data_IF_428136853074
#
_entry.id   IF_428136853074
#
_cell.length_a   1.000
_cell.length_b   1.000
_cell.length_c   1.000
_cell.angle_alpha   90.00
_cell.angle_beta   90.00
_cell.angle_gamma   90.00
#
_symmetry.space_group_name_H-M   'P 1'
#
loop_
_entity.id
_entity.type
_entity.pdbx_description
1 polymer ?
#
# COMPACT_ATOMS: atom_id res chain seq x y z
N UNK A 1 -0.59 28.69 6.03
CA UNK A 1 0.69 27.92 6.56
C UNK A 1 1.96 28.23 5.81
N UNK A 2 2.40 29.08 5.57
CA UNK A 2 3.53 29.22 4.17
C UNK A 2 4.25 27.79 5.05
N UNK A 3 4.95 26.62 4.21
CA UNK A 3 5.75 26.15 5.06
C UNK A 3 7.43 26.61 5.16
N UNK A 4 7.70 26.67 5.99
CA UNK A 4 9.19 26.82 6.78
C UNK A 4 10.29 26.44 6.01
N UNK A 5 10.58 26.43 5.15
CA UNK A 5 11.42 26.68 4.11
C UNK A 5 12.87 26.30 4.69
N UNK A 6 13.23 26.73 5.98
CA UNK A 6 14.47 26.72 6.63
C UNK A 6 14.36 25.96 7.73
N UNK A 7 13.64 25.00 7.62
CA UNK A 7 13.82 23.62 8.18
C UNK A 7 14.12 22.32 7.42
N UNK A 8 14.77 21.15 7.61
CA UNK A 8 14.91 20.45 6.69
C UNK A 8 13.46 19.74 6.56
N UNK A 9 12.70 19.18 5.68
CA UNK A 9 11.57 18.48 5.37
C UNK A 9 11.37 17.13 6.09
N UNK A 10 12.75 16.27 6.29
CA UNK A 10 12.72 15.22 7.05
C UNK A 10 14.03 15.63 8.34
N UNK A 11 13.32 15.52 9.45
CA UNK A 11 14.24 15.37 10.56
C UNK A 11 14.55 14.40 10.71
N UNK A 12 16.02 14.21 10.73
CA UNK A 12 16.60 13.13 11.02
C UNK A 12 16.05 11.98 12.22
N UNK A 13 15.86 12.68 13.20
CA UNK A 13 15.12 11.67 14.18
C UNK A 13 13.52 11.30 13.98
N UNK A 14 12.89 11.05 12.91
CA UNK A 14 11.57 11.15 12.80
C UNK A 14 11.25 9.71 11.35
N UNK A 15 10.50 8.29 12.08
CA UNK A 15 10.20 7.76 11.15
C UNK A 15 9.43 7.11 10.88
N UNK A 16 8.18 7.05 9.96
CA UNK A 16 7.23 6.37 9.83
C UNK A 16 7.42 5.10 10.01
N UNK A 17 6.71 3.83 11.41
CA UNK A 17 6.72 3.14 11.34
C UNK A 17 5.66 2.28 10.31
N UNK A 18 5.66 1.64 9.33
CA UNK A 18 4.58 0.74 9.11
C UNK A 18 4.50 -0.82 9.43
N UNK A 19 3.09 -1.03 9.89
CA UNK A 19 3.19 -2.70 10.08
C UNK A 19 2.82 -3.35 8.85
N UNK A 20 3.80 -4.61 8.52
CA UNK A 20 3.66 -5.51 7.60
C UNK A 20 2.65 -6.21 7.37
N UNK A 21 1.69 -5.91 7.93
CA UNK A 21 0.31 -6.51 7.47
C UNK A 21 -0.15 -5.75 5.77
N UNK A 22 0.84 -4.35 6.25
CA UNK A 22 0.28 -3.68 4.72
C UNK A 22 0.64 -3.80 3.90
N UNK A 23 1.57 -4.62 3.68
CA UNK A 23 2.40 -5.02 2.88
C UNK A 23 2.29 -6.47 2.24
N UNK A 24 1.73 -7.28 3.44
CA UNK A 24 1.38 -8.64 2.84
C UNK A 24 -0.05 -9.24 3.03
N UNK A 25 -1.07 -8.19 3.56
CA UNK A 25 -2.27 -8.93 3.88
C UNK A 25 -3.11 -7.98 3.11
N UNK A 26 -3.16 -6.96 3.36
CA UNK A 26 -3.76 -5.61 2.38
C UNK A 26 -4.37 -5.76 1.20
N UNK A 27 -2.46 -5.85 0.55
CA UNK A 27 -2.64 -6.19 -1.02
C UNK A 27 -3.26 -7.18 -1.47
N UNK A 28 -3.97 -8.37 -0.71
CA UNK A 28 -4.97 -9.16 -1.13
C UNK A 28 -6.12 -9.06 -1.25
N UNK A 29 -6.96 -7.66 -0.94
CA UNK A 29 -7.95 -7.03 -0.87
C UNK A 29 -8.06 -6.38 -2.05
N UNK A 30 -9.24 -6.48 -2.79
CA UNK A 30 -9.82 -5.66 -3.79
C UNK A 30 -9.48 -4.21 -4.16
N UNK A 31 -8.43 -3.99 -4.72
CA UNK A 31 -8.36 -2.26 -5.17
C UNK A 31 -7.10 -2.16 -4.53
N UNK A 32 -6.50 -2.55 -3.55
CA UNK A 32 -5.36 -2.46 -2.95
C UNK A 32 -4.01 -2.74 -3.32
N UNK A 33 -3.32 -1.48 -3.28
CA UNK A 33 -2.41 -2.14 -4.21
C UNK A 33 -0.85 -1.31 -3.44
N UNK A 34 0.71 -1.56 -3.90
CA UNK A 34 1.50 -1.35 -3.24
C UNK A 34 1.50 0.15 -3.24
N UNK A 35 1.02 1.26 -4.22
CA UNK A 35 0.85 2.68 -4.14
C UNK A 35 -0.01 3.13 -3.03
N UNK A 36 -1.32 2.33 -2.97
CA UNK A 36 -2.16 2.88 -1.69
C UNK A 36 -1.61 2.76 -0.40
N UNK A 37 -0.65 1.71 -0.18
CA UNK A 37 0.58 1.06 1.09
C UNK A 37 1.10 2.65 1.26
N UNK A 38 2.06 2.58 0.06
CA UNK A 38 2.96 4.17 -0.13
C UNK A 38 2.26 5.64 0.03
N UNK A 39 1.06 5.43 -0.23
CA UNK A 39 0.17 6.47 0.26
C UNK A 39 -0.05 6.61 1.51
N UNK A 40 -0.48 5.39 1.89
CA UNK A 40 -0.73 5.55 3.71
C UNK A 40 0.30 6.14 4.33
N UNK A 41 1.45 5.46 4.32
CA UNK A 41 3.06 5.63 4.65
C UNK A 41 2.98 6.79 4.74
N UNK A 42 3.15 7.57 3.75
CA UNK A 42 3.38 9.22 3.04
C UNK A 42 2.43 9.79 3.97
N UNK A 43 1.07 9.66 3.70
CA UNK A 43 -0.12 10.49 5.00
C UNK A 43 0.67 10.14 6.67
N UNK A 44 1.04 8.99 7.19
CA UNK A 44 1.26 9.04 8.37
C UNK A 44 2.61 9.60 8.61
N UNK A 45 3.59 9.59 7.94
CA UNK A 45 4.62 10.73 7.97
C UNK A 45 4.77 12.27 8.20
N UNK A 46 3.56 12.75 7.22
CA UNK A 46 3.20 14.26 7.68
C UNK A 46 2.05 14.00 8.74
N UNK A 47 1.78 13.00 9.21
CA UNK A 47 0.80 13.52 10.45
C UNK A 47 1.39 14.29 11.81
N UNK A 48 0.35 15.01 12.60
CA UNK A 48 0.95 15.65 13.41
C UNK A 48 1.02 14.93 14.59
N UNK A 49 2.04 15.00 15.11
CA UNK A 49 2.53 14.31 16.09
C UNK A 49 2.39 14.95 17.83
N UNK A 50 2.51 15.83 17.38
CA UNK A 50 2.80 16.89 18.92
C UNK A 50 1.27 16.52 19.82
N UNK A 51 1.37 15.55 21.09
CA UNK A 51 0.47 15.75 21.67
C UNK A 51 -0.43 17.18 22.33
N UNK A 52 -1.41 17.17 22.49
CA UNK A 52 -2.51 18.37 22.88
C UNK A 52 -2.90 19.28 21.87
N UNK A 53 -1.98 18.96 20.08
CA UNK A 53 -2.24 19.73 19.25
C UNK A 53 -4.11 19.38 19.23
N UNK A 54 -5.01 20.25 18.25
CA UNK A 54 -6.15 20.30 18.14
C UNK A 54 -6.14 18.90 16.89
N UNK A 55 -5.09 19.03 15.90
CA UNK A 55 -4.73 18.45 14.84
C UNK A 55 -4.01 16.94 15.04
N UNK A 56 -3.79 16.55 16.27
CA UNK A 56 -2.80 15.74 16.78
C UNK A 56 -3.41 14.16 15.95
N UNK A 57 -2.22 13.62 15.68
CA UNK A 57 -3.15 11.83 14.23
C UNK A 57 -3.65 12.58 12.99
N UNK A 58 -3.30 13.49 12.94
CA UNK A 58 -4.01 14.44 11.13
C UNK A 58 -3.10 14.69 10.60
N UNK A 59 -3.37 14.41 9.16
CA UNK A 59 -2.85 15.44 7.89
C UNK A 59 -3.35 16.50 6.96
N UNK A 60 -3.01 17.36 7.12
CA UNK A 60 -3.35 19.03 6.69
C UNK A 60 -2.81 19.05 5.23
N UNK A 61 -2.75 18.02 3.97
CA UNK A 61 -2.18 18.55 2.93
C UNK A 61 -3.44 19.07 1.97
N UNK A 62 -2.85 19.95 0.94
CA UNK A 62 -3.72 20.34 -0.42
C UNK A 62 -3.23 18.45 -1.11
N UNK A 63 -4.19 18.61 -2.46
CA UNK A 63 -4.14 17.44 -2.87
C UNK A 63 -3.03 18.09 -4.16
N UNK A 64 -2.80 19.33 -4.37
CA UNK A 64 -1.77 19.90 -5.26
C UNK A 64 0.16 19.29 -4.37
N UNK A 65 -0.23 19.17 -3.44
CA UNK A 65 1.36 18.90 -2.58
C UNK A 65 1.62 17.78 -2.76
N UNK A 66 0.12 17.00 -2.34
CA UNK A 66 0.51 15.09 -2.43
C UNK A 66 0.76 15.00 -3.80
N UNK A 67 0.17 15.70 -4.72
CA UNK A 67 0.53 15.36 -5.99
C UNK A 67 1.91 15.61 -6.57
N UNK A 68 2.24 16.83 -5.98
CA UNK A 68 3.96 17.22 -6.05
C UNK A 68 5.02 16.46 -6.05
N UNK A 69 4.75 15.74 -4.49
CA UNK A 69 5.68 14.82 -3.90
C UNK A 69 5.89 13.49 -4.00
N UNK A 70 4.64 13.48 -4.93
CA UNK A 70 4.32 11.78 -4.77
C UNK A 70 4.40 11.21 -6.20
N UNK A 71 4.30 12.41 -7.06
CA UNK A 71 3.96 11.67 -8.40
C UNK A 71 2.76 11.52 -8.50
N UNK A 72 1.67 10.92 -8.04
CA UNK A 72 0.68 10.79 -8.33
C UNK A 72 -0.96 11.60 -8.74
N UNK A 73 -1.13 11.28 -9.41
CA UNK A 73 -2.35 12.01 -10.44
C UNK A 73 -3.53 12.14 -9.37
N UNK A 74 -4.12 13.39 -9.38
CA UNK A 74 -5.21 13.59 -8.29
C UNK A 74 -6.50 12.81 -8.48
N UNK A 75 -6.25 12.35 -9.42
CA UNK A 75 -7.73 11.10 -9.69
C UNK A 75 -6.93 9.92 -9.09
N UNK A 76 -5.52 9.19 -9.07
CA UNK A 76 -5.43 7.87 -8.71
C UNK A 76 -5.14 8.48 -7.36
N UNK A 77 -4.66 9.56 -6.61
CA UNK A 77 -4.71 10.09 -5.24
C UNK A 77 -6.04 9.31 -4.90
N UNK A 78 -7.75 10.17 -5.17
CA UNK A 78 -8.80 10.08 -4.82
C UNK A 78 -8.87 8.78 -4.47
N UNK A 79 -8.48 7.98 -5.74
CA UNK A 79 -8.66 6.09 -5.66
C UNK A 79 -7.87 5.69 -4.78
N UNK A 80 -7.02 5.78 -4.25
CA UNK A 80 -6.36 5.34 -3.17
C UNK A 80 -7.07 5.63 -2.04
N UNK A 81 -7.14 7.34 -1.74
CA UNK A 81 -8.08 7.36 -0.59
C UNK A 81 -9.08 6.55 -0.60
N UNK A 82 -10.06 6.64 -1.39
CA UNK A 82 -11.23 5.53 -1.25
C UNK A 82 -11.11 4.50 -1.14
N UNK A 83 -10.03 3.56 -1.41
CA UNK A 83 -9.52 2.08 -0.76
C UNK A 83 -9.28 2.25 0.60
N UNK A 84 -8.31 3.28 0.82
CA UNK A 84 -7.91 3.38 2.53
C UNK A 84 -9.53 3.38 3.47
N UNK A 85 -9.84 4.41 2.97
CA UNK A 85 -11.83 4.62 3.75
C UNK A 85 -12.50 2.86 3.59
N UNK A 86 -12.50 2.68 2.45
CA UNK A 86 -13.15 1.19 2.28
C UNK A 86 -13.00 0.18 3.64
N UNK A 87 -11.37 0.18 3.51
CA UNK A 87 -10.57 -0.90 4.32
C UNK A 87 -10.16 -0.29 5.93
N UNK A 88 -10.91 0.94 6.37
CA UNK A 88 -10.81 1.84 7.80
C UNK A 88 -9.25 2.23 8.12
N UNK A 89 -8.44 2.12 6.54
CA UNK A 89 -6.74 2.80 7.09
C UNK A 89 -7.21 4.04 7.15
N UNK A 90 -8.64 5.22 6.37
CA UNK A 90 -8.00 5.87 6.93
C UNK A 90 -9.54 6.78 6.94
N UNK A 91 -9.35 7.85 7.57
CA UNK A 91 -10.53 8.67 7.59
C UNK A 91 -10.34 10.02 6.58
N UNK A 92 -11.16 10.67 5.56
CA UNK A 92 -11.26 11.64 4.86
C UNK A 92 -12.56 12.44 5.54
N UNK A 93 -11.98 13.84 5.86
CA UNK A 93 -13.00 14.77 6.45
C UNK A 93 -12.72 16.14 5.92
N UNK A 94 -13.84 16.87 5.86
CA UNK A 94 -13.83 18.20 4.96
C UNK A 94 -13.45 18.83 6.21
N UNK A 95 -12.53 19.78 5.53
CA UNK A 95 -12.26 21.02 6.97
C UNK A 95 -13.03 22.31 6.83
N UNK A 96 -13.78 22.45 8.06
CA UNK A 96 -15.01 23.22 8.33
C UNK A 96 -15.06 25.07 8.38
N UNK A 97 -13.08 24.92 8.38
CA UNK A 97 -12.54 26.05 8.43
C UNK A 97 -11.83 26.78 6.63
N UNK A 98 -11.55 25.71 6.32
CA UNK A 98 -11.11 25.96 4.43
C UNK A 98 -11.77 25.44 3.83
N UNK A 99 -12.28 25.93 2.65
CA UNK A 99 -13.05 25.52 1.50
C UNK A 99 -11.99 24.55 0.83
N UNK A 100 -12.95 23.19 0.38
CA UNK A 100 -11.79 22.29 -0.32
C UNK A 100 -11.10 21.73 0.24
N UNK A 101 -10.59 21.92 1.52
CA UNK A 101 -9.61 21.35 1.78
C UNK A 101 -9.65 20.25 2.55
N UNK A 102 -9.06 19.10 2.21
CA UNK A 102 -9.25 17.56 3.28
C UNK A 102 -8.18 17.65 4.54
N UNK A 103 -8.91 17.09 5.45
CA UNK A 103 -8.09 16.65 6.82
C UNK A 103 -8.03 14.84 6.73
N UNK A 104 -7.17 14.27 6.43
CA UNK A 104 -6.99 13.05 6.76
C UNK A 104 -6.26 12.53 7.87
N UNK A 105 -6.69 11.64 8.74
CA UNK A 105 -6.94 10.61 9.56
C UNK A 105 -6.21 9.26 9.53
N UNK A 106 -5.28 9.20 9.85
CA UNK A 106 -4.76 7.63 9.49
C UNK A 106 -5.26 6.76 10.51
N UNK A 107 -5.31 5.55 10.34
CA UNK A 107 -5.75 4.79 11.06
C UNK A 107 -4.88 3.38 11.63
N UNK A 108 -4.61 2.73 12.67
CA UNK A 108 -3.90 1.53 12.99
C UNK A 108 -4.82 0.88 12.05
N UNK A 109 -3.88 -0.07 11.47
CA UNK A 109 -4.38 -1.21 10.41
C UNK A 109 -4.93 -2.54 11.72
N UNK A 110 -5.83 -3.00 11.18
CA UNK A 110 -5.84 -4.84 11.53
C UNK A 110 -4.96 -5.35 12.41
N UNK A 111 -5.11 -5.86 13.64
CA UNK A 111 -4.49 -7.30 14.05
C UNK A 111 -4.17 -8.05 12.74
N UNK A 112 -3.47 -9.03 12.71
CA UNK A 112 -3.20 -10.31 11.48
C UNK A 112 -4.91 -10.97 12.13
N UNK A 113 -4.90 -11.08 13.77
CA UNK A 113 -6.44 -12.38 14.16
C UNK A 113 -7.49 -11.58 13.76
N UNK A 114 -7.72 -10.04 13.60
CA UNK A 114 -9.04 -9.24 13.17
C UNK A 114 -9.12 -9.79 11.41
N UNK A 115 -7.90 -9.07 10.81
CA UNK A 115 -7.71 -9.44 9.54
C UNK A 115 -8.46 -10.24 8.90
N UNK A 116 -7.78 -11.62 9.47
CA UNK A 116 -8.04 -12.90 8.89
C UNK A 116 -9.85 -13.60 9.55
N UNK A 117 -10.04 -13.21 10.57
CA UNK A 117 -11.42 -13.07 10.85
C UNK A 117 -12.45 -12.24 10.16
N UNK A 118 -12.15 -10.91 9.31
CA UNK A 118 -13.08 -10.26 8.80
C UNK A 118 -12.76 -10.94 7.07
N UNK A 119 -11.62 -11.27 6.29
CA UNK A 119 -11.66 -11.18 5.49
C UNK A 119 -10.89 -12.54 5.19
N UNK A 120 -11.66 -13.74 5.70
CA UNK A 120 -11.35 -15.08 5.46
C UNK A 120 -11.78 -15.65 4.72
N UNK A 121 -11.90 -14.84 3.32
CA UNK A 121 -13.34 -15.40 1.80
C UNK A 121 -11.95 -15.17 1.17
N UNK A 122 -11.48 -13.70 0.93
CA UNK A 122 -10.58 -12.79 0.23
C UNK A 122 -9.30 -13.65 0.28
N UNK A 123 -8.59 -14.24 1.63
CA UNK A 123 -7.72 -15.09 2.06
C UNK A 123 -7.74 -16.64 1.14
N UNK A 124 -8.47 -17.13 1.28
CA UNK A 124 -8.99 -18.19 0.64
C UNK A 124 -8.77 -18.32 -0.78
N UNK A 125 -9.24 -17.46 -1.22
CA UNK A 125 -9.35 -16.77 -2.61
C UNK A 125 -8.06 -16.82 -2.79
N UNK A 126 -6.98 -16.02 -2.40
CA UNK A 126 -5.98 -15.43 -2.45
C UNK A 126 -4.80 -17.21 -2.22
N UNK A 127 -5.38 -17.81 -1.51
CA UNK A 127 -4.15 -18.66 -1.50
C UNK A 127 -4.76 -19.78 -2.45
N UNK A 128 -5.81 -20.00 -2.90
CA UNK A 128 -6.16 -20.79 -4.38
C UNK A 128 -5.15 -20.24 -5.65
N UNK A 129 -5.31 -19.09 -5.77
CA UNK A 129 -4.35 -18.03 -6.48
C UNK A 129 -2.81 -18.41 -6.59
N UNK A 130 -2.49 -18.57 -5.74
CA UNK A 130 -1.23 -18.75 -5.18
C UNK A 130 -0.62 -20.52 -6.03
N UNK A 131 -2.04 -21.13 -5.45
CA UNK A 131 -1.53 -22.66 -5.45
C UNK A 131 -1.99 -23.09 -6.74
N UNK A 132 -2.32 -22.07 -7.59
CA UNK A 132 -2.71 -22.58 -9.18
C UNK A 132 -1.38 -21.51 -9.60
N UNK A 133 -0.80 -20.74 -9.47
CA UNK A 133 -0.04 -20.16 -9.99
C UNK A 133 1.29 -21.57 -10.03
N UNK A 134 1.52 -21.88 -8.56
CA UNK A 134 2.85 -22.68 -8.69
C UNK A 134 2.85 -23.88 -9.19
N UNK A 135 1.22 -24.02 -9.65
CA UNK A 135 1.28 -25.29 -10.53
C UNK A 135 1.50 -24.77 -12.05
N UNK A 136 1.19 -24.06 -12.34
CA UNK A 136 1.47 -23.66 -13.52
C UNK A 136 3.07 -23.17 -14.06
N UNK A 137 3.71 -22.81 -12.95
CA UNK A 137 5.21 -23.06 -12.73
C UNK A 137 6.13 -24.33 -12.78
N UNK A 138 5.37 -25.38 -12.26
CA UNK A 138 5.65 -26.53 -11.96
C UNK A 138 5.77 -27.20 -13.72
N UNK A 139 4.24 -27.15 -14.08
CA UNK A 139 4.15 -27.51 -16.15
C UNK A 139 4.90 -26.59 -16.94
N UNK A 140 5.06 -25.79 -16.48
CA UNK A 140 6.21 -24.73 -17.58
C UNK A 140 7.66 -25.13 -17.32
N UNK A 141 8.12 -25.49 -16.09
CA UNK A 141 9.55 -26.33 -16.01
C UNK A 141 9.82 -28.00 -16.58
N UNK A 142 8.66 -28.45 -16.35
CA UNK A 142 8.28 -29.60 -17.08
C UNK A 142 8.40 -29.98 -18.36
N UNK A 143 7.85 -29.11 -19.07
CA UNK A 143 7.71 -28.81 -20.59
C UNK A 143 9.03 -28.29 -20.76
N UNK A 144 9.44 -27.38 -20.41
CA UNK A 144 11.21 -26.93 -20.36
C UNK A 144 12.58 -27.87 -20.62
N UNK A 145 11.80 -28.89 -19.58
CA UNK A 145 13.04 -30.52 -19.55
C UNK A 145 12.90 -31.61 -20.64
N UNK A 146 11.51 -31.74 -20.91
CA UNK A 146 11.16 -32.15 -22.65
C UNK A 146 11.47 -31.46 -23.26
N UNK A 147 11.60 -30.40 -23.25
CA UNK A 147 12.53 -29.46 -24.91
C UNK A 147 13.51 -29.56 -24.57
N UNK A 148 14.32 -29.49 -23.61
CA UNK A 148 15.70 -29.47 -23.81
C UNK A 148 16.27 -31.43 -23.95
N UNK A 149 15.28 -32.28 -23.50
CA UNK A 149 15.88 -33.81 -23.66
C UNK A 149 15.53 -34.43 -25.11
N UNK A 150 14.76 -33.46 -25.68
CA UNK A 150 14.68 -33.28 -27.59
C UNK A 150 15.71 -32.95 -27.96
N UNK A 151 16.25 -32.16 -27.34
CA UNK A 151 17.48 -31.02 -28.11
C UNK A 151 18.53 -31.45 -28.45
N UNK A 152 19.11 -32.00 -27.08
CA UNK A 152 20.35 -33.32 -27.05
C UNK A 152 20.66 -34.51 -28.05
N UNK A 153 21.35 -33.96 -29.01
CA UNK A 153 22.31 -35.46 -29.86
C UNK A 153 22.65 -36.29 -29.38
N UNK A 154 22.03 -37.68 -30.08
CA UNK A 154 23.38 -38.75 -29.14
C UNK A 154 24.22 -38.25 -29.11
N UNK A 155 25.37 -38.97 -28.23
CA UNK A 155 26.97 -38.62 -27.75
C UNK A 155 27.08 -39.19 -29.50
N UNK A 156 28.18 -38.95 -30.22
CA UNK A 156 28.56 -39.78 -31.14
C UNK A 156 29.39 -40.57 -30.50
N UNK A 157 29.19 -42.32 -31.01
CA UNK A 157 29.54 -43.27 -30.96
C UNK A 157 31.11 -43.37 -31.39
N UNK A 158 31.87 -43.28 -30.87
CA UNK A 158 33.39 -43.17 -31.77
C UNK A 158 33.99 -44.23 -32.76
#
# INVERSE_FOLDING_TARGET
MTIDVTKPLAHDDGFARMPNILFRMYPILDGFTLETVGLYGYLLSWRQNKSGHAMYGKVWLNQSDITAQTGLSAYKIRAHISVLEKYGLLKATKSRKVANKRIYEPLEPLTEAEFRAIYAEEMSAFQDRMDAADREIEEARDRLQLKQAEFEPEPKAS
#
